data_IF_920719371868
#
_entry.id   IF_920719371868
#
_cell.length_a   1.000
_cell.length_b   1.000
_cell.length_c   1.000
_cell.angle_alpha   90.00
_cell.angle_beta   90.00
_cell.angle_gamma   90.00
#
_symmetry.space_group_name_H-M   'P 1'
#
loop_
_entity.id
_entity.type
_entity.pdbx_description
1 polymer ?
#
# COMPACT_ATOMS: atom_id res chain seq x y z
N UNK A 1 -5.18 22.43 -20.58
CA UNK A 1 -3.81 22.65 -20.96
C UNK A 1 -2.69 21.50 -20.27
N UNK A 2 -2.92 20.20 -20.12
CA UNK A 2 -2.10 19.40 -19.26
C UNK A 2 -1.60 18.33 -20.50
N UNK A 3 -2.33 18.10 -21.88
CA UNK A 3 -2.23 16.77 -22.58
C UNK A 3 -0.66 16.51 -23.09
N UNK A 4 -0.29 17.57 -22.83
CA UNK A 4 1.49 17.64 -23.49
C UNK A 4 2.40 16.95 -22.95
N UNK A 5 1.89 16.22 -21.68
CA UNK A 5 3.28 16.05 -20.63
C UNK A 5 3.18 14.54 -20.20
N UNK A 6 2.44 13.78 -20.89
CA UNK A 6 2.36 12.16 -21.25
C UNK A 6 2.58 11.53 -22.41
N UNK A 7 4.25 11.26 -22.29
CA UNK A 7 5.14 10.31 -23.53
C UNK A 7 3.92 9.54 -24.44
N UNK A 8 3.16 8.87 -23.70
CA UNK A 8 1.94 8.08 -24.74
C UNK A 8 0.97 9.42 -25.18
N UNK A 9 0.64 10.35 -24.62
CA UNK A 9 -0.14 11.20 -25.32
C UNK A 9 0.57 11.62 -26.81
N UNK A 10 1.68 12.09 -26.40
CA UNK A 10 2.42 12.26 -27.82
C UNK A 10 2.37 11.21 -29.17
N UNK A 11 2.43 9.46 -28.43
CA UNK A 11 2.25 8.46 -29.23
C UNK A 11 1.32 8.86 -29.60
N UNK A 12 0.04 9.27 -29.26
CA UNK A 12 -1.33 8.97 -29.47
C UNK A 12 -1.50 9.99 -30.48
N UNK A 13 -0.63 10.77 -30.40
CA UNK A 13 -0.85 12.02 -31.56
C UNK A 13 -0.33 12.09 -32.81
N UNK A 14 0.49 11.00 -32.64
CA UNK A 14 1.31 10.52 -34.27
C UNK A 14 0.35 9.77 -34.69
N UNK A 15 -0.41 8.74 -33.66
CA UNK A 15 -0.95 7.71 -34.66
C UNK A 15 -2.78 8.50 -35.02
N UNK A 16 -3.03 9.85 -34.49
CA UNK A 16 -4.17 10.36 -34.52
C UNK A 16 -3.65 11.06 -35.90
N UNK A 17 -2.55 11.58 -36.29
CA UNK A 17 -2.10 12.50 -37.55
C UNK A 17 -1.74 11.34 -38.84
N UNK A 18 -1.63 10.23 -37.97
CA UNK A 18 -0.76 8.92 -39.52
C UNK A 18 -2.72 8.45 -39.62
N UNK A 19 -3.83 8.91 -38.85
CA UNK A 19 -5.46 8.48 -39.44
C UNK A 19 -5.73 9.53 -39.92
N UNK A 20 -5.54 11.14 -40.14
CA UNK A 20 -5.86 11.75 -40.55
C UNK A 20 -5.81 11.61 -41.89
N UNK A 21 -4.06 11.79 -42.13
CA UNK A 21 -2.78 11.65 -43.42
C UNK A 21 -3.76 10.36 -44.22
N UNK A 22 -4.52 9.59 -44.09
CA UNK A 22 -4.74 8.42 -44.20
C UNK A 22 -6.30 8.73 -45.16
N UNK A 23 -7.10 9.39 -44.50
CA UNK A 23 -8.03 9.44 -44.64
C UNK A 23 -8.03 10.57 -45.73
N UNK A 24 -6.83 11.61 -45.93
CA UNK A 24 -6.54 12.26 -46.98
C UNK A 24 -5.94 11.84 -47.83
N UNK A 25 -5.91 10.38 -48.26
CA UNK A 25 -5.42 9.08 -49.30
C UNK A 25 -3.70 10.02 -49.47
N UNK A 26 -2.97 10.68 -48.22
CA UNK A 26 -1.37 10.84 -48.05
C UNK A 26 -1.32 9.62 -47.62
N UNK A 27 -1.05 8.66 -47.94
CA UNK A 27 -0.35 7.17 -47.39
C UNK A 27 0.73 6.96 -47.04
N UNK A 28 1.72 8.05 -47.98
CA UNK A 28 3.59 8.20 -46.94
C UNK A 28 3.43 8.92 -46.16
N UNK A 29 2.24 10.03 -45.62
CA UNK A 29 2.89 10.60 -44.84
C UNK A 29 2.06 10.50 -43.75
N UNK A 30 0.93 9.24 -44.30
CA UNK A 30 0.40 8.24 -42.74
C UNK A 30 1.46 7.45 -42.13
N UNK A 31 2.15 6.64 -43.29
CA UNK A 31 3.06 5.69 -42.69
C UNK A 31 4.44 6.56 -42.01
N UNK A 32 4.75 7.28 -42.06
CA UNK A 32 5.93 8.03 -41.72
C UNK A 32 5.46 8.94 -39.94
N UNK A 33 4.35 9.12 -39.86
CA UNK A 33 3.44 9.19 -38.45
C UNK A 33 3.58 7.82 -37.74
N UNK A 34 3.23 6.75 -38.18
CA UNK A 34 2.87 5.28 -37.29
C UNK A 34 4.71 5.22 -37.24
N UNK A 35 5.61 5.13 -37.94
CA UNK A 35 6.87 5.17 -38.12
C UNK A 35 7.52 5.69 -36.78
N UNK A 36 7.06 7.37 -36.32
CA UNK A 36 7.77 7.93 -35.21
C UNK A 36 6.71 7.59 -34.03
N UNK A 37 5.49 7.31 -33.93
CA UNK A 37 5.20 6.67 -33.28
C UNK A 37 6.02 5.36 -32.99
N UNK A 38 6.02 4.63 -33.49
CA UNK A 38 6.74 2.76 -33.58
C UNK A 38 7.90 3.31 -32.71
N UNK A 39 8.91 4.53 -33.10
CA UNK A 39 9.90 4.41 -32.45
C UNK A 39 10.08 5.08 -30.70
N UNK A 40 8.84 5.97 -30.44
CA UNK A 40 8.47 6.62 -28.90
C UNK A 40 8.33 5.02 -28.59
N UNK A 41 6.80 4.19 -29.08
CA UNK A 41 6.27 3.12 -28.29
C UNK A 41 7.28 2.49 -27.99
N UNK A 42 8.31 1.92 -28.68
CA UNK A 42 9.72 0.97 -28.57
C UNK A 42 10.42 1.14 -27.55
N UNK A 43 10.99 2.55 -27.68
CA UNK A 43 11.61 3.23 -26.67
C UNK A 43 11.07 3.26 -25.34
N UNK A 44 9.70 3.23 -25.31
CA UNK A 44 9.06 3.69 -24.21
C UNK A 44 8.48 2.36 -23.49
N UNK A 45 9.09 1.09 -24.06
CA UNK A 45 8.10 -0.02 -24.08
C UNK A 45 6.78 -0.33 -23.79
N UNK A 46 5.85 0.37 -24.51
CA UNK A 46 4.25 0.44 -24.58
C UNK A 46 3.82 -0.84 -25.46
N UNK A 47 3.71 -1.78 -25.29
CA UNK A 47 3.28 -3.46 -25.94
C UNK A 47 2.25 -2.91 -26.51
N UNK A 48 1.48 -2.42 -25.48
CA UNK A 48 -0.15 -2.18 -26.12
C UNK A 48 -0.67 -0.73 -27.18
N UNK A 49 0.62 0.24 -27.12
CA UNK A 49 0.36 1.22 -27.90
C UNK A 49 1.12 0.59 -29.20
N UNK A 50 2.66 -0.54 -29.56
CA UNK A 50 2.60 -1.19 -30.25
C UNK A 50 1.55 -2.04 -31.14
N UNK A 51 0.68 -2.91 -30.32
CA UNK A 51 -0.06 -3.80 -31.18
C UNK A 51 -0.68 -2.86 -31.93
N UNK A 52 -1.55 -1.63 -31.49
CA UNK A 52 -2.62 -0.66 -32.29
C UNK A 52 -1.57 -0.20 -33.71
N UNK A 53 -0.21 0.52 -33.23
CA UNK A 53 0.66 1.01 -34.27
C UNK A 53 0.76 -0.13 -35.25
N UNK A 54 1.33 -1.49 -34.68
CA UNK A 54 1.37 -2.24 -35.98
C UNK A 54 -0.22 -3.03 -36.52
N UNK A 55 -1.01 -3.08 -35.82
CA UNK A 55 -2.34 -3.08 -36.82
C UNK A 55 -2.83 -1.92 -37.76
N UNK A 56 -2.26 -0.77 -36.89
CA UNK A 56 -2.53 0.22 -38.20
C UNK A 56 -1.62 0.09 -39.62
N UNK A 57 -0.52 0.12 -39.27
CA UNK A 57 0.47 -0.12 -40.56
C UNK A 57 0.01 -1.27 -41.11
N UNK A 58 -0.12 -2.47 -40.93
CA UNK A 58 -0.39 -3.50 -41.69
C UNK A 58 -1.84 -3.07 -42.36
N UNK A 59 -2.97 -2.59 -41.64
CA UNK A 59 -4.23 -1.97 -43.12
C UNK A 59 -3.39 -1.14 -43.64
N UNK A 60 -2.99 -0.27 -43.73
CA UNK A 60 -2.00 0.86 -44.82
C UNK A 60 -1.11 -0.05 -45.32
N UNK A 61 -0.87 -0.87 -45.36
CA UNK A 61 -0.04 -2.31 -46.54
C UNK A 61 -0.95 -2.42 -47.08
N UNK A 62 -2.45 -2.82 -46.89
CA UNK A 62 -3.12 -2.99 -48.30
C UNK A 62 -3.07 -2.28 -49.21
N UNK A 63 -2.59 -0.50 -49.34
CA UNK A 63 -2.89 0.18 -50.07
C UNK A 63 -1.54 1.04 -50.40
N UNK A 64 -0.65 0.66 -49.63
CA UNK A 64 0.37 0.98 -49.84
C UNK A 64 1.88 -0.04 -50.27
N UNK A 65 1.97 -0.54 -51.37
CA UNK A 65 2.92 -1.63 -51.58
C UNK A 65 4.19 -1.31 -51.31
N UNK A 66 4.75 -0.37 -50.73
CA UNK A 66 6.04 0.10 -50.12
C UNK A 66 6.09 -0.27 -48.95
N UNK A 67 5.15 -1.04 -47.62
CA UNK A 67 5.79 -1.43 -46.43
C UNK A 67 5.67 -2.97 -46.84
N UNK A 68 7.06 -3.12 -46.11
CA UNK A 68 7.25 -4.72 -45.92
C UNK A 68 6.41 -5.32 -44.77
N UNK A 69 5.61 -6.06 -45.57
CA UNK A 69 4.22 -6.98 -44.45
C UNK A 69 5.37 -8.13 -43.36
N UNK A 70 5.86 -8.82 -44.72
CA UNK A 70 6.65 -9.92 -43.24
C UNK A 70 7.44 -9.12 -42.21
N UNK A 71 7.88 -8.25 -42.37
CA UNK A 71 8.71 -7.40 -40.94
C UNK A 71 7.43 -6.98 -39.76
N UNK A 72 7.07 -6.24 -40.63
CA UNK A 72 5.25 -5.85 -39.48
C UNK A 72 4.76 -6.76 -38.44
N UNK A 73 4.51 -7.82 -39.54
CA UNK A 73 3.85 -9.12 -38.94
C UNK A 73 5.20 -9.97 -37.92
N UNK A 74 5.96 -10.02 -38.21
CA UNK A 74 7.38 -10.65 -37.10
C UNK A 74 7.01 -9.68 -35.91
N UNK A 75 7.57 -8.18 -36.31
CA UNK A 75 7.13 -7.01 -35.27
C UNK A 75 5.93 -7.32 -34.33
N UNK A 76 4.66 -7.44 -35.23
CA UNK A 76 3.48 -7.90 -33.69
C UNK A 76 3.42 -9.22 -33.25
N UNK A 77 3.83 -10.70 -33.84
CA UNK A 77 4.19 -11.84 -33.25
C UNK A 77 4.82 -11.51 -32.01
N UNK A 78 6.31 -10.60 -31.97
CA UNK A 78 7.18 -10.68 -31.03
C UNK A 78 6.80 -9.66 -30.02
N UNK A 79 5.56 -8.54 -30.53
CA UNK A 79 5.30 -7.69 -29.31
C UNK A 79 4.28 -8.21 -28.57
N UNK A 80 3.27 -9.47 -29.28
CA UNK A 80 2.35 -10.08 -28.95
C UNK A 80 2.71 -11.01 -27.51
N UNK A 81 4.04 -11.62 -27.84
CA UNK A 81 4.65 -12.64 -26.62
C UNK A 81 4.77 -11.50 -25.61
N UNK A 82 5.42 -10.64 -25.61
CA UNK A 82 5.58 -9.15 -24.57
C UNK A 82 4.50 -9.26 -24.07
N UNK A 83 3.64 -8.65 -24.53
CA UNK A 83 2.14 -7.99 -24.29
C UNK A 83 1.70 -9.17 -23.30
N UNK A 84 1.27 -10.36 -23.65
CA UNK A 84 0.61 -11.24 -23.17
C UNK A 84 1.58 -11.78 -21.74
N UNK A 85 2.85 -12.07 -21.36
CA UNK A 85 3.41 -12.04 -20.59
C UNK A 85 3.45 -11.06 -19.24
N UNK A 86 3.47 -9.50 -20.26
CA UNK A 86 2.96 -8.34 -19.12
C UNK A 86 1.53 -8.33 -18.58
N UNK A 87 0.72 -8.83 -19.55
CA UNK A 87 -0.71 -8.56 -19.14
C UNK A 87 -1.06 -10.15 -17.87
N UNK A 88 -0.59 -11.10 -17.94
CA UNK A 88 -0.55 -12.07 -16.94
C UNK A 88 0.11 -11.55 -15.61
N UNK A 89 1.22 -11.30 -15.56
CA UNK A 89 1.95 -10.37 -14.32
C UNK A 89 0.96 -9.25 -13.72
N UNK A 90 0.19 -8.69 -14.76
CA UNK A 90 -0.53 -7.62 -14.00
C UNK A 90 -2.12 -8.06 -13.36
N UNK A 91 -2.64 -9.45 -14.18
CA UNK A 91 -3.84 -9.89 -13.99
C UNK A 91 -3.41 -10.45 -12.22
N UNK A 92 -2.48 -11.49 -12.39
CA UNK A 92 -1.96 -11.71 -10.52
C UNK A 92 -1.99 -10.77 -9.90
N UNK A 93 -0.94 -9.22 -10.07
CA UNK A 93 -1.29 -8.52 -9.02
C UNK A 93 -2.71 -7.89 -8.75
N UNK A 94 -3.66 -7.91 -9.34
CA UNK A 94 -4.31 -6.38 -9.37
C UNK A 94 -5.50 -7.04 -8.61
N UNK A 95 -5.98 -8.08 -8.31
CA UNK A 95 -6.71 -8.32 -6.75
C UNK A 95 -5.75 -8.66 -5.07
N UNK A 96 -4.66 -8.57 -5.51
CA UNK A 96 -3.34 -8.14 -4.50
C UNK A 96 -3.72 -7.06 -4.12
N UNK A 97 -3.35 -5.88 -5.05
CA UNK A 97 -3.06 -4.49 -4.80
C UNK A 97 -4.61 -4.16 -4.09
N UNK A 98 -5.69 -4.56 -4.69
CA UNK A 98 -6.66 -3.98 -4.19
C UNK A 98 -7.41 -4.87 -2.72
N UNK A 99 -6.86 -6.18 -2.72
CA UNK A 99 -7.07 -6.57 -1.27
C UNK A 99 -6.28 -5.86 0.10
N UNK A 100 -5.19 -5.42 -0.30
CA UNK A 100 -4.32 -4.45 0.69
C UNK A 100 -4.63 -3.76 0.88
N UNK A 101 -5.19 -2.36 -0.64
CA UNK A 101 -5.86 -1.60 0.27
C UNK A 101 -7.19 -1.42 0.69
N UNK A 102 -7.33 -2.63 0.70
CA UNK A 102 -9.19 -2.19 1.29
C UNK A 102 -8.95 -3.01 2.96
N UNK A 103 -7.94 -4.07 2.72
CA UNK A 103 -7.66 -4.48 4.60
C UNK A 103 -6.79 -3.72 5.26
N UNK A 104 -5.72 -2.89 5.02
CA UNK A 104 -4.76 -2.96 5.65
C UNK A 104 -3.83 -3.84 6.62
N UNK A 105 -4.07 -4.90 5.70
CA UNK A 105 -3.32 -5.90 6.48
C UNK A 105 -3.90 -6.30 7.64
N UNK A 106 -4.90 -5.91 8.05
CA UNK A 106 -5.47 -6.15 9.52
C UNK A 106 -6.49 -7.67 9.48
N UNK A 107 -6.72 -8.45 8.23
CA UNK A 107 -7.69 -9.62 8.05
C UNK A 107 -6.71 -10.60 7.75
N UNK A 108 -7.23 -11.51 8.62
CA UNK A 108 -6.66 -13.34 8.44
C UNK A 108 -7.00 -13.88 7.18
N UNK A 109 -7.56 -13.21 6.26
CA UNK A 109 -8.15 -14.37 5.17
C UNK A 109 -6.53 -14.25 3.98
N UNK A 110 -5.54 -13.46 4.21
CA UNK A 110 -4.44 -13.55 3.33
C UNK A 110 -4.27 -15.11 2.57
N UNK A 111 -4.15 -16.03 3.77
CA UNK A 111 -3.84 -17.69 3.15
C UNK A 111 -4.21 -17.90 1.41
N UNK A 112 -5.48 -17.63 1.05
CA UNK A 112 -5.98 -18.35 -0.19
C UNK A 112 -5.68 -17.39 -0.76
N UNK A 113 -5.00 -16.03 -0.81
CA UNK A 113 -4.80 -14.98 -2.37
C UNK A 113 -2.98 -15.67 -2.40
N UNK A 114 -2.63 -15.10 -0.99
CA UNK A 114 -1.21 -16.06 -0.61
C UNK A 114 -0.59 -16.93 -1.67
N UNK A 115 -1.59 -18.42 -1.55
CA UNK A 115 -1.68 -19.97 -2.15
C UNK A 115 -1.57 -19.80 -3.41
N UNK A 116 -2.78 -19.50 -4.32
CA UNK A 116 -2.99 -18.79 -5.52
C UNK A 116 -1.74 -17.21 -6.29
N UNK A 117 -1.06 -16.38 -5.25
CA UNK A 117 -0.54 -15.79 -6.20
C UNK A 117 1.15 -16.78 -6.11
N UNK A 118 1.61 -17.23 -4.91
CA UNK A 118 3.20 -18.18 -5.15
C UNK A 118 2.65 -19.56 -6.33
N UNK A 119 1.60 -19.76 -5.96
CA UNK A 119 1.64 -21.16 -7.66
C UNK A 119 1.96 -19.92 -8.96
N UNK A 120 0.87 -18.95 -8.92
CA UNK A 120 0.72 -18.38 -10.55
C UNK A 120 2.12 -17.95 -10.71
N UNK A 121 3.11 -17.22 -9.55
CA UNK A 121 3.86 -16.67 -10.10
C UNK A 121 5.46 -18.17 -10.10
N UNK A 122 5.52 -19.05 -9.20
CA UNK A 122 6.61 -20.66 -9.91
C UNK A 122 6.06 -20.27 -11.33
N UNK A 123 4.94 -20.79 -11.61
CA UNK A 123 4.58 -20.48 -13.51
C UNK A 123 4.94 -19.88 -14.19
N UNK A 124 4.76 -18.58 -13.53
CA UNK A 124 5.32 -17.39 -14.71
C UNK A 124 6.72 -17.31 -14.81
N UNK A 125 7.84 -18.05 -13.41
CA UNK A 125 9.06 -17.51 -13.43
C UNK A 125 9.78 -18.60 -13.94
N UNK A 126 9.04 -19.97 -14.24
CA UNK A 126 10.05 -21.26 -14.27
C UNK A 126 9.52 -21.21 -15.96
N UNK A 127 8.41 -20.96 -16.18
CA UNK A 127 7.83 -21.70 -17.60
C UNK A 127 8.50 -20.16 -18.76
N UNK A 128 8.83 -19.25 -18.43
CA UNK A 128 9.18 -18.10 -19.38
C UNK A 128 10.25 -17.69 -19.11
N UNK A 129 11.11 -17.34 -20.31
CA UNK A 129 12.00 -16.28 -20.30
C UNK A 129 12.16 -15.29 -20.42
N UNK A 130 11.96 -14.53 -19.02
CA UNK A 130 11.68 -13.49 -18.80
C UNK A 130 12.46 -11.93 -19.37
N UNK A 131 12.07 -10.87 -20.53
CA UNK A 131 13.46 -10.56 -20.57
C UNK A 131 14.02 -9.38 -19.98
N UNK A 132 14.76 -9.29 -19.39
CA UNK A 132 16.02 -8.46 -18.83
C UNK A 132 15.48 -6.63 -19.24
N UNK A 133 14.59 -5.87 -19.49
CA UNK A 133 14.25 -5.07 -19.53
C UNK A 133 13.61 -4.43 -19.03
N UNK A 134 13.58 -2.90 -18.61
CA UNK A 134 13.15 -2.02 -17.64
C UNK A 134 11.92 -2.46 -17.26
N UNK A 135 10.65 -2.57 -17.92
CA UNK A 135 9.41 -2.87 -17.81
C UNK A 135 9.17 -4.17 -17.04
N UNK A 136 10.21 -5.22 -17.67
CA UNK A 136 10.37 -6.69 -16.73
C UNK A 136 10.82 -6.36 -15.42
N UNK A 137 11.56 -5.96 -15.50
CA UNK A 137 12.27 -5.35 -14.31
C UNK A 137 11.59 -4.81 -12.97
N UNK A 138 10.60 -3.84 -13.44
CA UNK A 138 9.69 -3.09 -12.46
C UNK A 138 9.13 -3.84 -12.36
N UNK A 139 8.13 -5.07 -13.26
CA UNK A 139 7.14 -5.76 -12.55
C UNK A 139 7.53 -6.94 -11.57
N UNK A 140 9.09 -7.38 -12.32
CA UNK A 140 9.29 -8.13 -10.87
C UNK A 140 9.47 -7.88 -9.69
N UNK A 141 10.30 -6.39 -9.68
CA UNK A 141 10.34 -5.52 -8.88
C UNK A 141 8.46 -5.76 -7.83
N UNK A 142 7.65 -5.17 -8.54
CA UNK A 142 6.15 -5.16 -8.08
C UNK A 142 6.24 -6.61 -7.21
N UNK A 143 5.74 -7.41 -7.96
CA UNK A 143 5.60 -8.40 -7.57
C UNK A 143 6.69 -9.45 -6.33
N UNK A 144 7.70 -9.40 -6.42
CA UNK A 144 8.62 -9.95 -5.24
C UNK A 144 8.46 -9.28 -4.07
N UNK A 145 8.23 -7.56 -4.54
CA UNK A 145 7.81 -7.19 -2.97
C UNK A 145 6.75 -7.17 -2.14
N UNK A 146 5.53 -7.50 -3.44
CA UNK A 146 4.08 -7.66 -2.75
C UNK A 146 4.35 -8.97 -1.80
N UNK A 147 4.85 -10.04 -2.66
CA UNK A 147 4.90 -11.52 -2.02
C UNK A 147 6.12 -11.29 -0.37
N UNK A 148 6.73 -10.56 -0.56
CA UNK A 148 7.81 -10.71 0.97
C UNK A 148 6.76 -9.77 1.95
N UNK A 149 6.06 -8.40 1.31
CA UNK A 149 5.30 -7.67 2.24
C UNK A 149 4.33 -8.49 2.72
N UNK A 150 3.28 -9.09 2.02
CA UNK A 150 2.53 -10.37 2.32
C UNK A 150 2.71 -11.47 3.39
N UNK A 151 4.26 -11.78 2.86
CA UNK A 151 5.30 -12.58 3.79
C UNK A 151 5.21 -12.00 5.22
N UNK A 152 5.67 -10.92 5.30
CA UNK A 152 5.49 -9.82 6.49
C UNK A 152 7.80 -10.74 6.98
N UNK A 153 8.29 -10.88 5.92
CA UNK A 153 9.59 -11.35 6.19
C UNK A 153 10.46 -9.65 5.18
N UNK A 154 10.00 -8.91 6.25
CA UNK A 154 10.41 -7.16 6.56
C UNK A 154 12.44 -7.58 6.26
N UNK A 155 13.14 -8.10 6.78
CA UNK A 155 14.02 -8.56 6.36
C UNK A 155 14.75 -8.74 5.51
N UNK A 156 14.22 -9.95 4.71
CA UNK A 156 14.28 -10.51 3.09
C UNK A 156 13.84 -8.93 2.42
N UNK A 157 12.69 -8.02 2.86
CA UNK A 157 12.24 -7.01 1.81
C UNK A 157 13.32 -6.07 2.04
N UNK A 158 13.89 -5.94 2.70
CA UNK A 158 14.51 -4.37 3.38
C UNK A 158 15.97 -4.86 1.94
N UNK A 159 16.83 -5.97 2.04
CA UNK A 159 17.57 -6.22 1.35
C UNK A 159 17.52 -6.26 -0.07
N UNK A 160 16.30 -6.84 -0.02
CA UNK A 160 15.70 -6.82 -2.09
C UNK A 160 15.45 -5.62 -2.16
N UNK A 161 14.63 -5.05 -1.59
CA UNK A 161 14.27 -3.17 -2.30
C UNK A 161 16.06 -2.31 -2.64
N UNK A 162 17.28 -2.44 -1.21
CA UNK A 162 18.51 -1.84 -1.34
C UNK A 162 19.11 -2.41 -2.44
N UNK A 163 18.67 -3.51 -2.98
CA UNK A 163 19.86 -4.06 -4.21
C UNK A 163 19.03 -3.13 -5.59
N UNK A 164 17.52 -3.63 -5.15
CA UNK A 164 16.98 -2.93 -6.42
C UNK A 164 17.35 -1.16 -6.44
N UNK A 165 17.17 -0.95 -5.73
CA UNK A 165 17.02 1.02 -6.00
C UNK A 165 18.91 0.82 -6.33
N UNK A 166 19.81 0.18 -5.42
CA UNK A 166 20.69 0.68 -6.24
C UNK A 166 21.22 -0.25 -8.04
N UNK A 167 20.51 -1.17 -8.12
CA UNK A 167 20.90 -2.13 -9.11
C UNK A 167 19.73 -0.80 -10.40
N UNK A 168 18.33 0.01 -10.14
CA UNK A 168 17.73 0.32 -10.97
C UNK A 168 18.30 2.03 -11.52
N UNK A 169 19.19 2.36 -10.09
CA UNK A 169 19.99 3.82 -10.35
C UNK A 169 20.50 3.27 -11.22
N UNK A 170 21.37 2.79 -10.96
CA UNK A 170 22.83 2.48 -11.99
C UNK A 170 22.60 2.18 -13.45
N UNK A 171 21.72 1.72 -13.55
CA UNK A 171 20.92 1.13 -14.97
C UNK A 171 20.36 2.64 -15.59
N UNK A 172 19.83 3.62 -14.79
CA UNK A 172 18.73 4.77 -15.06
C UNK A 172 17.15 4.09 -15.66
N UNK A 173 16.83 3.18 -14.58
CA UNK A 173 15.36 2.34 -14.48
C UNK A 173 14.36 3.17 -14.37
N UNK A 174 14.91 4.26 -13.53
CA UNK A 174 13.79 5.53 -13.02
C UNK A 174 14.37 6.55 -13.48
N UNK A 175 12.88 6.65 -14.41
CA UNK A 175 12.73 7.95 -15.45
C UNK A 175 11.03 8.44 -15.17
N UNK A 176 10.86 9.34 -15.74
CA UNK A 176 9.22 10.51 -15.57
C UNK A 176 8.22 8.92 -15.81
N UNK A 177 8.00 8.01 -16.33
CA UNK A 177 7.34 7.09 -16.28
C UNK A 177 7.10 6.43 -15.94
N UNK A 178 8.00 6.34 -14.75
CA UNK A 178 7.92 4.82 -13.78
C UNK A 178 7.86 5.35 -12.56
N UNK A 179 8.30 6.33 -12.30
CA UNK A 179 8.56 7.63 -10.77
C UNK A 179 7.22 7.19 -10.09
N UNK A 180 6.18 6.58 -10.02
CA UNK A 180 5.63 5.99 -9.16
C UNK A 180 6.09 5.08 -8.13
N UNK A 181 6.74 4.26 -9.37
CA UNK A 181 7.27 2.78 -8.68
C UNK A 181 8.97 3.00 -7.92
N UNK A 182 9.40 3.83 -8.26
CA UNK A 182 11.01 4.60 -7.30
C UNK A 182 9.85 5.14 -5.87
N UNK A 183 8.86 5.78 -5.77
CA UNK A 183 8.37 6.20 -4.85
C UNK A 183 7.92 5.18 -3.76
N UNK A 184 7.65 4.48 -4.21
CA UNK A 184 6.87 3.12 -4.07
C UNK A 184 7.80 2.03 -3.49
N UNK A 185 9.12 2.32 -4.09
CA UNK A 185 10.14 1.42 -3.38
C UNK A 185 10.92 2.17 -1.97
N UNK A 186 10.73 3.45 -2.38
CA UNK A 186 10.89 4.19 -1.27
C UNK A 186 10.68 4.18 0.15
N UNK A 187 9.00 4.34 0.02
CA UNK A 187 7.85 4.13 0.70
C UNK A 187 8.00 2.39 1.66
N UNK A 188 8.48 1.23 0.62
CA UNK A 188 8.34 -0.21 0.94
C UNK A 188 9.62 -0.11 2.20
N UNK A 189 10.82 0.66 1.75
CA UNK A 189 12.61 0.58 2.24
C UNK A 189 11.97 1.37 3.63
N UNK A 190 11.44 2.54 3.96
CA UNK A 190 11.25 3.15 4.62
C UNK A 190 10.51 2.28 5.89
N UNK A 191 9.10 1.61 5.31
CA UNK A 191 8.73 0.94 6.33
C UNK A 191 8.98 -0.66 7.09
N UNK A 192 10.10 -0.84 5.78
CA UNK A 192 10.22 -2.39 5.97
C UNK A 192 11.63 -2.35 7.11
N UNK A 193 12.43 -0.92 7.09
CA UNK A 193 13.11 -0.07 7.99
C UNK A 193 12.82 -0.28 9.61
N UNK A 194 11.95 0.26 9.47
CA UNK A 194 10.91 0.91 10.45
C UNK A 194 10.38 -0.57 11.26
N UNK A 195 9.88 -1.88 10.48
CA UNK A 195 9.50 -2.98 10.75
C UNK A 195 10.52 -3.50 11.57
N UNK A 196 12.10 -3.38 10.92
CA UNK A 196 13.21 -3.96 11.15
C UNK A 196 13.95 -3.56 12.54
N UNK A 197 13.16 -2.16 13.02
CA UNK A 197 13.56 -1.21 14.35
C UNK A 197 15.03 -0.44 14.02
N UNK A 198 14.80 -0.25 12.38
CA UNK A 198 16.18 0.69 11.70
C UNK A 198 15.83 2.16 11.92
N UNK A 199 15.06 2.58 13.11
CA UNK A 199 14.51 3.76 12.78
C UNK A 199 15.23 5.36 12.34
N UNK A 200 16.47 5.49 12.64
CA UNK A 200 16.88 6.24 11.74
C UNK A 200 17.45 6.12 10.43
N UNK A 201 17.65 5.21 9.90
CA UNK A 201 17.14 4.73 8.44
C UNK A 201 16.19 5.00 8.16
N UNK A 202 15.52 4.37 8.41
CA UNK A 202 13.77 4.53 8.22
C UNK A 202 13.76 6.37 7.60
N UNK A 203 14.15 7.03 8.95
CA UNK A 203 13.76 8.75 8.59
C UNK A 203 14.80 9.00 7.55
N UNK A 204 16.00 8.18 7.45
CA UNK A 204 16.87 8.75 6.44
C UNK A 204 15.86 8.76 4.58
N UNK A 205 15.63 7.58 4.67
CA UNK A 205 14.46 7.02 3.80
C UNK A 205 13.69 7.56 3.38
N UNK A 206 12.80 7.72 4.50
CA UNK A 206 11.59 9.03 4.82
C UNK A 206 12.32 10.58 3.83
N UNK A 207 12.85 10.93 4.05
CA UNK A 207 14.03 12.19 3.82
C UNK A 207 13.99 11.96 2.35
N UNK A 208 14.87 11.22 1.63
CA UNK A 208 14.67 10.20 0.08
C UNK A 208 13.60 10.39 -0.62
N UNK A 209 12.33 10.02 0.28
CA UNK A 209 11.10 9.71 -0.45
C UNK A 209 10.45 10.51 -0.69
N UNK A 210 10.78 12.21 0.09
CA UNK A 210 10.35 13.67 0.17
C UNK A 210 11.21 14.13 -0.92
N UNK A 211 12.36 14.07 -1.51
CA UNK A 211 12.84 14.63 -2.33
C UNK A 211 12.58 13.98 -3.70
N UNK A 212 12.77 12.80 -3.69
CA UNK A 212 11.74 11.81 -4.48
C UNK A 212 10.19 12.61 -5.27
N UNK A 213 9.30 12.78 -4.29
CA UNK A 213 8.18 13.56 -4.18
C UNK A 213 8.02 14.87 -4.85
N UNK A 214 9.54 15.60 -4.86
CA UNK A 214 9.28 16.96 -5.39
C UNK A 214 10.18 16.77 -6.62
N UNK A 215 10.59 15.06 -7.80
CA UNK A 215 10.72 15.33 -8.79
C UNK A 215 9.62 15.19 -9.98
N UNK A 216 10.05 15.60 -10.97
CA UNK A 216 9.09 15.84 -12.03
C UNK A 216 8.06 16.97 -11.72
N UNK A 217 8.83 17.83 -11.35
CA UNK A 217 7.33 18.97 -11.14
C UNK A 217 6.52 18.48 -10.22
N UNK A 218 6.77 17.89 -9.28
CA UNK A 218 5.44 17.15 -7.95
C UNK A 218 4.37 16.61 -8.52
N UNK A 219 4.48 15.83 -9.71
CA UNK A 219 3.47 15.04 -10.32
C UNK A 219 2.26 14.43 -9.08
N UNK A 220 3.43 13.28 -8.41
CA UNK A 220 2.70 12.39 -7.45
C UNK A 220 2.88 13.17 -6.47
N UNK A 221 3.63 14.52 -5.60
CA UNK A 221 3.64 14.83 -4.56
C UNK A 221 2.34 14.39 -3.75
N UNK A 222 1.04 14.97 -4.39
CA UNK A 222 0.13 14.75 -3.38
C UNK A 222 -0.46 13.18 -3.10
N UNK A 223 -0.14 12.93 -3.85
CA UNK A 223 -0.83 11.23 -3.85
C UNK A 223 0.55 10.56 -2.93
N UNK A 224 1.62 11.21 -2.80
CA UNK A 224 2.76 10.66 -1.63
C UNK A 224 2.64 10.96 -0.41
N UNK A 225 1.86 11.83 -0.23
CA UNK A 225 2.01 12.62 0.52
C UNK A 225 1.73 12.17 2.22
N UNK A 226 0.42 10.75 1.99
CA UNK A 226 0.04 10.54 3.37
C UNK A 226 0.84 9.52 3.39
N UNK A 227 1.76 8.87 2.64
CA UNK A 227 3.04 7.65 2.79
C UNK A 227 4.12 8.55 3.71
N UNK A 228 4.51 9.68 3.03
CA UNK A 228 5.55 10.32 3.89
C UNK A 228 5.03 10.59 5.26
N UNK A 229 4.12 11.30 5.65
CA UNK A 229 3.88 12.14 6.87
C UNK A 229 3.88 10.42 7.83
N UNK A 230 2.88 9.37 7.37
CA UNK A 230 2.61 8.25 7.87
C UNK A 230 4.18 7.32 8.26
N UNK A 231 5.08 7.81 7.48
CA UNK A 231 6.56 7.20 7.55
C UNK A 231 7.55 8.14 8.85
N UNK A 232 6.86 9.51 8.91
CA UNK A 232 7.59 10.15 10.18
C UNK A 232 6.80 9.81 11.14
N UNK A 233 5.17 9.78 11.72
CA UNK A 233 4.98 9.81 12.41
C UNK A 233 5.34 8.23 13.00
N UNK A 234 5.20 7.04 12.44
CA UNK A 234 5.47 5.89 12.56
C UNK A 234 7.13 6.31 13.84
N UNK A 235 7.53 6.69 13.02
CA UNK A 235 9.46 6.36 13.45
C UNK A 235 9.52 7.94 14.73
N UNK A 236 8.78 8.54 14.78
CA UNK A 236 8.53 9.79 15.75
C UNK A 236 8.08 9.03 16.82
N UNK A 237 6.54 8.60 16.88
CA UNK A 237 6.46 7.72 17.57
C UNK A 237 7.22 6.83 18.98
N UNK A 238 8.59 6.61 17.98
CA UNK A 238 9.47 5.71 18.98
C UNK A 238 10.37 6.35 19.40
N UNK A 239 10.27 7.76 18.74
CA UNK A 239 11.53 8.09 18.81
C UNK A 239 11.72 9.77 19.72
N UNK A 240 10.68 10.54 19.35
CA UNK A 240 10.33 11.21 19.79
C UNK A 240 8.88 11.97 19.97
N UNK A 241 8.36 11.60 20.81
CA UNK A 241 6.80 12.09 20.73
C UNK A 241 6.60 13.55 20.45
N UNK A 242 7.15 14.24 21.10
CA UNK A 242 6.60 15.48 20.37
C UNK A 242 7.11 16.08 19.16
N UNK A 243 8.01 15.41 18.27
CA UNK A 243 8.11 15.76 16.79
C UNK A 243 7.16 15.03 16.14
N UNK A 244 6.28 13.46 16.59
CA UNK A 244 5.56 13.20 15.98
C UNK A 244 3.82 13.41 16.01
N UNK A 245 4.14 14.09 17.51
CA UNK A 245 2.93 14.70 17.63
C UNK A 245 2.75 16.39 16.67
N UNK A 246 3.73 16.94 16.24
CA UNK A 246 4.16 18.01 15.25
C UNK A 246 3.65 17.75 13.81
N UNK A 247 4.57 16.57 13.55
CA UNK A 247 4.29 15.82 12.21
C UNK A 247 1.99 15.79 11.57
N UNK A 248 1.86 14.99 12.80
CA UNK A 248 0.45 15.23 13.11
C UNK A 248 -0.50 16.57 12.87
N UNK A 249 0.19 17.66 13.98
CA UNK A 249 -0.87 18.90 13.82
C UNK A 249 -0.43 19.21 11.88
N UNK A 250 0.52 19.20 12.07
CA UNK A 250 0.93 19.65 9.77
C UNK A 250 0.00 19.16 9.41
N UNK A 251 0.31 17.60 9.28
CA UNK A 251 -0.95 16.86 8.51
C UNK A 251 -2.36 17.40 8.53
N UNK A 252 -2.56 17.24 10.30
CA UNK A 252 -4.24 17.21 10.47
C UNK A 252 -4.51 19.14 9.76
N UNK A 253 -3.79 19.91 9.29
CA UNK A 253 -3.77 21.59 8.62
C UNK A 253 -3.92 21.61 7.18
N UNK A 254 -2.99 20.09 6.85
CA UNK A 254 -3.05 19.87 4.90
C UNK A 254 -4.45 19.45 4.44
N UNK A 255 -4.82 20.63 3.66
CA UNK A 255 -6.04 20.75 2.49
C UNK A 255 -5.88 19.15 2.09
N UNK A 256 -5.13 18.53 1.43
CA UNK A 256 -4.41 17.37 0.76
C UNK A 256 -4.98 15.98 1.33
N UNK A 257 -4.36 16.25 2.49
CA UNK A 257 -4.81 14.94 3.48
C UNK A 257 -5.74 14.64 4.11
N UNK A 258 -6.62 16.09 4.17
CA UNK A 258 -8.01 16.25 4.63
C UNK A 258 -9.00 15.43 3.51
N UNK A 259 -8.64 15.47 2.22
CA UNK A 259 -9.58 14.89 1.37
C UNK A 259 -9.92 13.43 1.37
N UNK A 260 -8.56 12.94 1.93
CA UNK A 260 -8.28 11.35 2.41
C UNK A 260 -9.94 10.89 2.68
N UNK A 261 -10.53 9.75 2.46
CA UNK A 261 -11.55 8.77 3.24
C UNK A 261 -11.13 8.23 4.28
N UNK A 262 -10.03 8.34 5.03
CA UNK A 262 -9.18 7.71 6.19
C UNK A 262 -8.68 8.51 6.82
N UNK A 263 -8.23 9.79 6.78
CA UNK A 263 -7.46 10.49 7.24
C UNK A 263 -7.46 11.04 8.68
N UNK A 264 -8.75 11.13 9.00
CA UNK A 264 -9.34 11.45 10.73
C UNK A 264 -9.15 10.14 11.34
N UNK A 265 -9.15 9.14 10.89
CA UNK A 265 -8.82 7.67 11.47
C UNK A 265 -7.38 7.57 11.59
N UNK A 266 -6.37 8.04 10.92
CA UNK A 266 -5.28 7.82 11.08
C UNK A 266 -4.14 8.99 12.00
N UNK A 267 -5.19 10.12 11.63
CA UNK A 267 -4.67 11.65 12.71
C UNK A 267 -5.20 11.21 14.31
N UNK A 268 -6.05 10.59 14.38
CA UNK A 268 -7.11 11.17 16.10
C UNK A 268 -6.48 9.31 16.31
N UNK A 269 -6.46 8.41 15.85
CA UNK A 269 -5.71 7.64 16.29
C UNK A 269 -4.77 7.58 16.61
N UNK A 270 -3.06 7.97 15.83
CA UNK A 270 -1.96 7.83 16.21
C UNK A 270 -1.72 9.37 17.11
N UNK A 271 -2.78 10.21 16.87
CA UNK A 271 -2.61 11.19 18.57
C UNK A 271 -2.85 10.55 19.52
N UNK A 272 -3.87 9.82 19.47
CA UNK A 272 -4.75 8.69 20.69
C UNK A 272 -3.56 7.89 21.05
N UNK A 273 -2.57 7.07 20.55
CA UNK A 273 -1.92 6.11 20.63
C UNK A 273 -0.34 7.00 21.19
N UNK A 274 -0.05 7.88 20.88
CA UNK A 274 1.24 8.70 21.71
C UNK A 274 0.53 9.34 22.39
N UNK A 275 -0.20 9.90 22.96
CA UNK A 275 -0.75 10.29 24.14
C UNK A 275 -0.92 8.93 25.37
N UNK A 276 -1.24 8.07 24.58
CA UNK A 276 -1.70 6.88 25.44
C UNK A 276 0.18 6.36 25.71
N UNK A 277 0.62 6.16 25.12
CA UNK A 277 2.34 6.24 25.58
C UNK A 277 3.10 7.27 26.45
N UNK A 278 2.79 8.56 26.22
CA UNK A 278 2.95 9.34 27.21
C UNK A 278 1.87 9.19 29.03
N UNK A 279 1.46 8.07 28.95
CA UNK A 279 0.60 8.18 30.12
C UNK A 279 -0.47 9.36 30.32
N UNK A 280 -0.78 9.88 29.02
CA UNK A 280 -2.07 11.08 28.84
C UNK A 280 -3.45 10.66 28.71
N UNK A 281 -3.75 9.61 29.57
CA UNK A 281 -5.20 8.87 29.35
C UNK A 281 -6.54 9.86 28.88
N UNK A 282 -6.40 11.04 29.37
CA UNK A 282 -7.05 11.71 29.18
C UNK A 282 -6.82 12.40 28.24
N UNK A 283 -6.17 12.99 27.23
CA UNK A 283 -5.78 13.16 25.98
C UNK A 283 -6.08 12.00 25.14
N UNK A 284 -4.75 10.85 25.63
CA UNK A 284 -5.84 10.15 24.65
C UNK A 284 -7.18 9.61 24.27
N UNK A 285 -7.91 9.41 25.27
CA UNK A 285 -9.17 9.31 25.34
C UNK A 285 -10.00 10.29 24.47
N UNK A 286 -9.31 11.27 24.74
CA UNK A 286 -10.28 12.56 23.60
C UNK A 286 -10.15 12.17 22.25
N UNK A 287 -8.93 12.01 21.80
CA UNK A 287 -8.63 12.06 20.72
C UNK A 287 -9.23 10.55 20.36
N UNK A 288 -9.10 9.37 20.70
CA UNK A 288 -9.94 8.26 20.29
C UNK A 288 -11.35 8.56 19.81
N UNK A 289 -11.92 9.47 21.30
CA UNK A 289 -13.46 9.51 20.77
C UNK A 289 -13.89 10.47 20.11
N UNK A 290 -13.09 11.57 19.74
CA UNK A 290 -13.53 12.16 18.70
C UNK A 290 -12.92 11.35 17.06
N UNK A 291 -12.38 10.46 17.36
CA UNK A 291 -12.21 9.50 16.02
C UNK A 291 -13.49 9.07 15.76
N UNK A 292 -14.56 8.28 16.48
CA UNK A 292 -15.19 7.09 16.42
C UNK A 292 -16.45 8.38 16.26
N UNK A 293 -16.52 9.30 16.52
CA UNK A 293 -17.55 10.48 16.14
C UNK A 293 -17.68 10.59 14.74
N UNK A 294 -16.33 10.72 13.49
CA UNK A 294 -16.37 11.09 12.19
C UNK A 294 -17.05 9.73 11.51
N UNK A 295 -17.39 10.70 10.23
CA UNK A 295 -18.03 9.82 9.32
C UNK A 295 -17.25 8.90 8.49
N UNK A 296 -16.05 9.36 8.33
CA UNK A 296 -14.60 8.00 8.26
C UNK A 296 -14.82 7.33 8.89
N UNK A 297 -14.67 7.06 10.05
CA UNK A 297 -15.20 6.10 10.76
C UNK A 297 -15.98 4.41 10.64
N UNK A 298 -17.16 5.37 10.12
CA UNK A 298 -18.00 4.14 9.21
C UNK A 298 -18.02 3.76 8.14
N UNK A 299 -16.50 4.20 8.24
CA UNK A 299 -16.08 3.61 6.48
C UNK A 299 -15.01 2.91 6.16
N UNK A 300 -13.82 2.56 7.64
CA UNK A 300 -13.61 1.30 8.07
C UNK A 300 -13.97 0.11 8.31
N UNK A 301 -13.32 -1.23 7.72
CA UNK A 301 -13.85 -2.35 8.07
C UNK A 301 -14.25 -2.67 9.52
N UNK A 302 -15.17 -3.28 10.16
CA UNK A 302 -15.63 -3.77 11.00
C UNK A 302 -14.68 -4.56 11.72
N UNK A 303 -13.86 -5.49 11.43
CA UNK A 303 -12.49 -5.97 12.06
C UNK A 303 -11.88 -4.74 12.87
N UNK A 304 -11.39 -3.45 12.28
CA UNK A 304 -10.86 -2.74 12.19
C UNK A 304 -11.42 -1.23 13.34
N UNK A 305 -12.50 -1.06 12.90
CA UNK A 305 -13.68 -0.80 14.17
C UNK A 305 -13.78 -1.00 15.14
N UNK A 306 -13.59 -2.53 15.46
CA UNK A 306 -13.80 -3.68 16.70
C UNK A 306 -12.49 -3.40 17.46
N UNK A 307 -11.27 -3.26 16.48
CA UNK A 307 -10.06 -2.75 17.65
C UNK A 307 -9.71 -1.63 17.82
N UNK A 308 -10.21 -0.52 17.15
CA UNK A 308 -10.14 1.16 18.09
C UNK A 308 -11.32 1.06 18.73
N UNK A 309 -12.55 0.30 18.99
CA UNK A 309 -13.46 0.61 20.29
C UNK A 309 -12.49 -0.76 21.77
N UNK A 310 -12.04 -1.07 21.38
CA UNK A 310 -11.44 -2.42 22.13
C UNK A 310 -9.70 -1.20 23.01
N UNK A 311 -9.22 -0.58 21.83
CA UNK A 311 -8.67 0.66 22.28
C UNK A 311 -9.32 1.47 22.69
N UNK A 312 -10.35 2.19 22.79
CA UNK A 312 -10.78 3.15 23.71
C UNK A 312 -11.38 2.75 25.04
N UNK A 313 -12.00 1.29 25.54
CA UNK A 313 -11.70 0.67 26.63
C UNK A 313 -10.84 -0.08 27.67
N UNK A 314 -9.62 0.09 26.47
CA UNK A 314 -8.32 -0.05 26.98
C UNK A 314 -7.82 0.78 27.98
N UNK A 315 -7.93 2.36 27.35
CA UNK A 315 -7.91 3.66 28.09
C UNK A 315 -8.83 4.10 28.54
N UNK A 316 -9.77 3.60 28.63
CA UNK A 316 -10.80 4.24 29.78
C UNK A 316 -10.61 3.03 31.64
N UNK A 317 -10.08 2.02 31.25
CA UNK A 317 -9.46 1.48 32.32
C UNK A 317 -8.48 2.19 33.14
N UNK A 318 -7.49 3.25 32.66
CA UNK A 318 -6.77 3.53 33.53
C UNK A 318 -7.16 4.74 33.57
N UNK A 319 -8.16 5.39 33.10
CA UNK A 319 -9.32 6.33 33.65
C UNK A 319 -10.46 5.53 34.57
N UNK A 320 -10.17 4.38 35.56
CA UNK A 320 -11.43 4.30 35.80
C UNK A 320 -12.69 4.44 35.81
N UNK A 321 -12.85 4.64 34.71
CA UNK A 321 -14.55 4.84 34.13
C UNK A 321 -15.01 3.56 34.17
N UNK A 322 -15.65 2.23 35.12
CA UNK A 322 -15.85 1.30 35.21
C UNK A 322 -17.07 1.11 34.42
N UNK A 323 -17.92 2.18 34.76
CA UNK A 323 -19.63 1.91 34.31
C UNK A 323 -19.46 1.94 32.64
N UNK A 324 -18.88 2.93 32.32
CA UNK A 324 -19.04 3.51 30.81
C UNK A 324 -18.12 2.11 30.11
N UNK A 325 -17.06 1.21 30.54
CA UNK A 325 -16.47 0.01 29.96
C UNK A 325 -17.75 -0.87 30.21
N UNK A 326 -18.31 -0.95 31.21
CA UNK A 326 -19.37 -1.86 31.00
C UNK A 326 -20.43 -2.02 29.89
N UNK A 327 -21.40 -0.82 29.86
CA UNK A 327 -21.86 -0.19 28.64
C UNK A 327 -21.04 -0.48 27.40
N UNK A 328 -19.81 -0.11 27.24
CA UNK A 328 -19.09 -0.46 26.26
C UNK A 328 -19.06 -1.81 25.70
N UNK A 329 -19.05 -3.03 26.54
CA UNK A 329 -18.84 -4.44 26.36
C UNK A 329 -19.94 -4.38 26.14
N UNK A 330 -20.79 -4.13 25.98
CA UNK A 330 -21.73 -4.71 25.65
C UNK A 330 -22.66 -4.34 24.04
N UNK A 331 -22.28 -3.11 24.07
CA UNK A 331 -22.17 -2.40 22.72
C UNK A 331 -21.55 -3.39 21.68
N UNK A 332 -20.01 -4.01 22.52
CA UNK A 332 -19.62 -4.65 21.45
C UNK A 332 -19.69 -5.36 21.18
N UNK A 333 -20.54 -6.60 22.13
CA UNK A 333 -20.95 -8.02 21.97
C UNK A 333 -22.69 -8.15 21.11
N UNK A 334 -23.50 -6.94 21.08
CA UNK A 334 -24.05 -6.68 20.38
C UNK A 334 -24.12 -6.63 18.84
N UNK A 335 -23.28 -5.72 18.66
CA UNK A 335 -22.87 -5.16 17.12
C UNK A 335 -21.65 -5.95 16.27
N UNK A 336 -20.86 -6.49 17.36
CA UNK A 336 -19.57 -7.38 16.57
C UNK A 336 -19.12 -8.69 17.49
N UNK A 337 -20.52 -9.68 17.79
CA UNK A 337 -21.03 -10.58 17.89
C UNK A 337 -20.49 -11.77 16.71
N UNK A 338 -20.59 -11.99 15.60
CA UNK A 338 -20.15 -12.50 14.64
C UNK A 338 -18.35 -12.51 13.99
N UNK A 339 -18.06 -11.30 14.49
CA UNK A 339 -16.37 -11.40 14.05
C UNK A 339 -16.03 -11.82 15.47
N UNK A 340 -16.50 -10.92 16.72
CA UNK A 340 -15.59 -11.81 18.00
C UNK A 340 -15.61 -13.30 18.43
N UNK A 341 -16.65 -14.08 17.43
CA UNK A 341 -16.88 -15.50 17.82
C UNK A 341 -15.73 -16.21 17.15
N UNK A 342 -15.16 -15.19 15.69
CA UNK A 342 -14.19 -15.80 14.89
C UNK A 342 -12.76 -15.58 15.38
N UNK A 343 -12.72 -14.30 16.45
CA UNK A 343 -11.95 -13.81 16.60
C UNK A 343 -11.11 -14.26 18.27
N UNK A 344 -10.91 -15.11 18.59
CA UNK A 344 -10.68 -15.85 20.03
C UNK A 344 -10.11 -14.78 20.98
N UNK A 345 -8.95 -14.14 20.01
CA UNK A 345 -7.83 -13.21 21.13
C UNK A 345 -8.94 -11.84 21.17
N UNK A 346 -9.80 -11.11 20.53
CA UNK A 346 -10.62 -10.24 20.63
C UNK A 346 -11.39 -10.51 21.65
N UNK A 347 -11.74 -11.69 21.38
CA UNK A 347 -12.91 -11.99 22.45
C UNK A 347 -11.99 -12.44 23.94
N UNK A 348 -10.75 -12.71 24.15
CA UNK A 348 -10.12 -13.14 25.23
C UNK A 348 -9.81 -11.82 26.08
N UNK A 349 -9.44 -10.70 25.43
CA UNK A 349 -8.73 -9.62 25.66
C UNK A 349 -10.18 -8.49 26.56
N UNK A 350 -11.35 -8.52 26.11
CA UNK A 350 -13.14 -8.31 26.13
C UNK A 350 -13.37 -8.79 27.65
N UNK A 351 -12.69 -10.29 27.81
CA UNK A 351 -13.58 -11.16 29.14
C UNK A 351 -12.58 -10.65 30.07
N UNK A 352 -11.08 -10.69 29.65
CA UNK A 352 -10.16 -10.18 30.90
C UNK A 352 -10.41 -8.69 31.47
N UNK A 353 -10.99 -7.58 30.26
CA UNK A 353 -11.38 -7.09 30.90
C UNK A 353 -12.27 -6.76 31.65
N UNK A 354 -13.51 -7.52 31.35
CA UNK A 354 -14.69 -7.58 31.95
C UNK A 354 -14.75 -7.60 33.49
N UNK A 355 -13.81 -9.25 33.80
CA UNK A 355 -12.69 -9.57 34.97
C UNK A 355 -12.75 -8.76 35.55
N UNK A 356 -11.72 -7.91 34.93
CA UNK A 356 -10.70 -7.14 36.00
C UNK A 356 -11.26 -5.57 36.65
N UNK A 357 -12.46 -5.40 35.78
CA UNK A 357 -13.45 -4.14 36.69
C UNK A 357 -13.97 -4.06 37.89
N UNK A 358 -13.93 -5.83 38.36
CA UNK A 358 -14.83 -6.12 39.41
C UNK A 358 -13.70 -6.70 40.49
N UNK A 359 -12.27 -6.96 39.91
CA UNK A 359 -11.19 -7.55 40.72
C UNK A 359 -10.51 -6.39 41.79
N UNK A 360 -10.31 -6.79 42.89
CA UNK A 360 -9.50 -5.97 44.46
C UNK A 360 -8.00 -6.45 43.80
N UNK A 361 -7.76 -7.56 43.88
CA UNK A 361 -6.38 -7.90 43.86
C UNK A 361 -6.32 -8.74 42.58
N UNK A 362 -5.47 -8.98 41.60
CA UNK A 362 -5.54 -9.85 40.70
C UNK A 362 -4.45 -10.79 40.81
N UNK A 363 -3.45 -10.98 41.48
CA UNK A 363 -2.76 -11.70 42.23
C UNK A 363 -3.51 -12.91 42.72
N UNK A 364 -4.51 -12.99 43.40
CA UNK A 364 -5.49 -13.50 44.29
C UNK A 364 -6.59 -14.22 43.35
N UNK A 365 -6.83 -13.95 42.37
CA UNK A 365 -7.70 -14.11 41.46
C UNK A 365 -7.48 -15.10 40.33
N UNK A 366 -7.16 -16.55 40.73
CA UNK A 366 -6.59 -17.59 39.63
C UNK A 366 -7.39 -17.83 38.43
N UNK A 367 -8.65 -17.65 38.72
CA UNK A 367 -9.39 -17.85 36.72
C UNK A 367 -8.63 -16.85 36.04
N UNK A 368 -8.75 -15.32 36.95
CA UNK A 368 -8.22 -13.98 35.97
C UNK A 368 -6.77 -14.36 35.40
N UNK A 369 -5.84 -14.70 36.19
CA UNK A 369 -4.66 -15.39 36.15
C UNK A 369 -4.36 -15.99 34.98
N UNK A 370 -5.51 -17.18 34.68
CA UNK A 370 -5.52 -18.07 33.60
C UNK A 370 -5.63 -17.36 32.72
N UNK A 371 -6.76 -16.87 32.65
CA UNK A 371 -6.81 -16.29 31.10
C UNK A 371 -5.96 -15.30 30.70
N UNK A 372 -5.26 -14.69 31.64
CA UNK A 372 -3.84 -13.72 31.08
C UNK A 372 -3.04 -14.44 30.64
N UNK A 373 -2.69 -15.86 31.20
CA UNK A 373 -1.56 -16.66 30.95
C UNK A 373 -2.01 -17.21 29.65
N UNK A 374 -3.22 -17.72 29.04
CA UNK A 374 -3.96 -18.57 28.17
C UNK A 374 -3.54 -16.88 26.60
N UNK A 375 -4.15 -15.66 27.29
CA UNK A 375 -3.81 -14.77 26.16
C UNK A 375 -2.31 -14.63 25.96
N UNK A 376 -1.63 -14.34 26.94
CA UNK A 376 0.05 -14.68 26.51
C UNK A 376 0.48 -16.03 25.78
N UNK A 377 -0.34 -16.88 25.48
CA UNK A 377 0.57 -17.77 24.82
C UNK A 377 -0.31 -17.42 23.19
N UNK A 378 -0.58 -16.62 22.79
CA UNK A 378 -1.33 -16.15 21.49
C UNK A 378 -0.70 -14.93 21.04
N UNK A 379 0.94 -14.89 21.44
CA UNK A 379 1.18 -13.34 21.04
C UNK A 379 1.16 -13.12 19.78
N UNK A 380 0.59 -12.18 19.23
CA UNK A 380 0.30 -11.39 18.12
C UNK A 380 0.62 -9.96 17.87
N UNK A 381 2.13 -9.51 17.99
CA UNK A 381 1.76 -7.63 18.06
C UNK A 381 1.30 -7.37 16.89
N UNK A 382 1.41 -7.73 15.98
CA UNK A 382 0.69 -7.24 14.72
C UNK A 382 -0.40 -7.29 14.08
N UNK A 383 -1.72 -7.54 15.32
CA UNK A 383 -2.82 -7.59 14.83
C UNK A 383 -3.48 -6.80 15.63
N UNK A 384 -2.87 -5.69 17.11
CA UNK A 384 -3.19 -5.22 18.10
C UNK A 384 -3.52 -3.61 18.04
N UNK A 385 -4.14 -2.88 18.24
CA UNK A 385 -3.42 -1.42 17.97
C UNK A 385 -2.57 -1.26 19.28
N UNK A 386 -3.26 -1.51 20.40
CA UNK A 386 -2.76 -1.44 21.91
C UNK A 386 -2.58 -2.90 22.06
N UNK A 387 -1.29 -3.33 21.81
CA UNK A 387 -0.59 -4.79 22.22
C UNK A 387 -1.24 -5.29 23.49
N UNK A 388 -2.43 -6.11 23.29
CA UNK A 388 -3.07 -6.83 24.35
C UNK A 388 -2.17 -7.56 25.49
N UNK A 389 -1.06 -7.97 25.34
CA UNK A 389 -0.21 -8.81 25.39
C UNK A 389 0.43 -7.85 26.63
N UNK A 390 1.19 -6.60 26.49
CA UNK A 390 1.95 -5.50 27.09
C UNK A 390 0.72 -4.86 27.81
N UNK A 391 -0.20 -4.60 27.29
CA UNK A 391 -1.42 -3.93 28.07
C UNK A 391 -2.09 -4.75 29.62
N UNK A 392 -1.85 -5.60 29.43
CA UNK A 392 -2.28 -6.53 30.51
C UNK A 392 -1.16 -6.52 31.83
N UNK A 393 0.00 -6.98 31.00
CA UNK A 393 1.37 -6.25 31.86
C UNK A 393 1.78 -5.15 32.56
N UNK A 394 1.05 -3.86 32.41
CA UNK A 394 1.05 -2.88 33.01
C UNK A 394 0.09 -2.31 33.46
N UNK A 395 -1.05 -3.74 33.79
CA UNK A 395 -2.03 -3.73 34.60
C UNK A 395 -1.99 -3.76 36.15
#
# INVERSE_FOLDING_TARGET
>A
QHAKKEKDIEIFNYISLARIQKRKRNLNLAFHYLKKAEKKALRAEKFEILAIIYNEILKLAYNLISIDVDKYVNKKKNNKKKLDLAHDIDIVLAPVMHKIKTTQNLDSTNDKILSNLNNHLDILFHKNDIPNTPTFRIQIFKVISRELLQKKEFIALEKYLKSILKKFTKDKIFNKNNHEQKLMLLTYLTNSLYENQKLEESLDFAKKLKKAMNEHNRILYDNYLFYYYNALVINYSKLDYSKALKVLNEAKNNKKIQELPTFSAFIYLNMGLIYYSQKKYKMSIKNISRLILQQDFLNLSKSFQLKILITEIQVRFHLNQSDLIEEKIKILHRKYSGILNNNTRDKKIIEIIKSLIYCTNTNLDKNLQQKINELKKTYNKEKDIINYNEWVLNI
#
